data_IF_580586386447
#
_entry.id   IF_580586386447
#
_cell.length_a   1.000
_cell.length_b   1.000
_cell.length_c   1.000
_cell.angle_alpha   90.00
_cell.angle_beta   90.00
_cell.angle_gamma   90.00
#
_symmetry.space_group_name_H-M   'P 1'
#
loop_
_entity.id
_entity.type
_entity.pdbx_description
1 polymer ?
#
# COMPACT_ATOMS: atom_id res chain seq x y z
N UNK A 1 -7.10 11.80 -6.01
CA UNK A 1 -6.41 10.67 -5.61
C UNK A 1 -5.96 9.32 -6.27
N UNK A 2 -5.47 9.12 -7.06
CA UNK A 2 -5.56 7.88 -7.64
C UNK A 2 -5.21 6.30 -7.52
N UNK A 3 -5.74 4.91 -7.24
CA UNK A 3 -4.97 4.27 -6.62
C UNK A 3 -5.07 2.66 -7.88
N UNK A 4 -4.04 2.60 -7.90
CA UNK A 4 -3.62 1.61 -8.83
C UNK A 4 -3.41 0.25 -8.57
N UNK A 5 -4.23 -1.03 -9.17
CA UNK A 5 -3.75 -2.37 -8.24
C UNK A 5 -3.42 -3.10 -9.93
N UNK A 6 -2.31 -3.51 -9.71
CA UNK A 6 -1.66 -4.41 -10.49
C UNK A 6 -1.64 -5.78 -10.18
N UNK A 7 -1.89 -6.75 -11.02
CA UNK A 7 -2.04 -8.47 -10.00
C UNK A 7 -1.38 -9.15 -10.69
N UNK A 8 -0.42 -9.95 -10.59
CA UNK A 8 0.98 -10.58 -10.97
C UNK A 8 0.38 -12.39 -10.92
N UNK A 9 0.12 -12.84 -11.81
CA UNK A 9 0.25 -14.34 -11.76
C UNK A 9 -1.07 -15.24 -11.56
N UNK A 10 -2.29 -14.12 -11.38
CA UNK A 10 -3.19 -14.16 -11.08
C UNK A 10 -4.25 -13.21 -11.51
N UNK A 11 -5.63 -13.35 -11.46
CA UNK A 11 -6.67 -12.05 -11.65
C UNK A 11 -7.30 -11.92 -10.50
N UNK A 12 -7.06 -10.76 -10.03
CA UNK A 12 -7.88 -10.36 -8.68
C UNK A 12 -9.02 -10.05 -9.19
N UNK A 13 -10.15 -10.74 -8.17
CA UNK A 13 -11.34 -10.68 -7.57
C UNK A 13 -11.65 -9.08 -7.83
N UNK A 14 -13.06 -8.76 -8.10
CA UNK A 14 -13.84 -7.40 -7.51
C UNK A 14 -13.49 -7.49 -5.74
N UNK A 15 -13.90 -8.39 -4.84
CA UNK A 15 -13.89 -8.00 -3.97
C UNK A 15 -12.48 -7.68 -3.10
N UNK A 16 -11.37 -8.39 -3.94
CA UNK A 16 -10.01 -8.11 -3.22
C UNK A 16 -9.47 -6.77 -3.79
N UNK A 17 -9.98 -6.42 -5.01
CA UNK A 17 -9.77 -4.97 -5.72
C UNK A 17 -10.76 -4.11 -4.35
N UNK A 18 -11.66 -4.25 -4.04
CA UNK A 18 -12.34 -3.40 -3.33
C UNK A 18 -11.98 -3.33 -1.56
N UNK A 19 -10.99 -4.53 -0.96
CA UNK A 19 -10.34 -4.95 0.31
C UNK A 19 -9.43 -3.56 -0.20
N UNK A 20 -8.60 -3.84 -1.35
CA UNK A 20 -7.13 -2.91 -1.42
C UNK A 20 -7.90 -1.37 -1.54
N UNK A 21 -8.56 -0.97 -2.28
CA UNK A 21 -9.18 0.35 -1.98
C UNK A 21 -9.67 0.75 -0.54
N UNK A 22 -10.57 -0.41 -0.13
CA UNK A 22 -11.32 0.15 1.49
C UNK A 22 -9.68 0.20 2.37
N UNK A 23 -8.69 -0.57 2.02
CA UNK A 23 -7.67 -0.36 2.86
C UNK A 23 -6.75 1.27 2.76
N UNK A 24 -6.50 1.17 1.50
CA UNK A 24 -5.44 2.32 1.36
C UNK A 24 -6.45 4.25 1.53
N UNK A 25 -7.81 3.66 1.04
CA UNK A 25 -8.62 4.92 1.54
C UNK A 25 -8.20 5.36 2.94
N UNK A 26 -7.59 4.33 3.96
CA UNK A 26 -8.11 4.77 5.20
C UNK A 26 -6.37 5.73 5.31
N UNK A 27 -6.07 5.10 4.63
CA UNK A 27 -3.98 5.78 4.64
C UNK A 27 -4.35 7.11 4.53
N UNK A 28 -4.89 7.57 3.22
CA UNK A 28 -5.04 8.63 2.76
C UNK A 28 -5.94 9.61 3.42
N UNK A 29 -6.69 9.13 3.91
CA UNK A 29 -7.42 10.15 5.05
C UNK A 29 -6.67 10.86 5.92
N UNK A 30 -5.89 10.25 6.42
CA UNK A 30 -4.82 10.96 7.45
C UNK A 30 -3.69 11.52 6.88
N UNK A 31 -3.40 11.28 5.41
CA UNK A 31 -2.23 11.70 4.56
C UNK A 31 -2.59 12.23 3.20
N UNK A 32 -3.87 13.09 3.42
CA UNK A 32 -3.50 13.79 1.82
C UNK A 32 -2.61 14.51 1.60
N UNK A 33 -1.82 14.46 1.54
CA UNK A 33 -0.34 14.90 0.78
C UNK A 33 -0.21 13.72 -0.70
N UNK A 34 -0.72 12.75 -0.09
CA UNK A 34 -0.30 11.52 -1.07
C UNK A 34 -0.97 11.71 -2.16
N UNK A 35 -0.44 11.88 -3.53
CA UNK A 35 -1.03 12.24 -4.90
C UNK A 35 -1.53 10.56 -4.95
N UNK A 36 -1.06 9.54 -5.27
CA UNK A 36 -1.52 8.40 -5.75
C UNK A 36 -0.72 7.21 -4.84
N UNK A 37 -1.31 6.18 -5.31
CA UNK A 37 -0.79 4.81 -4.55
C UNK A 37 -1.10 3.76 -5.66
N UNK A 38 -0.24 3.19 -6.11
CA UNK A 38 0.58 1.65 -6.81
C UNK A 38 0.48 0.47 -5.41
N UNK A 39 -0.32 -0.53 -6.04
CA UNK A 39 -0.25 -1.62 -5.08
C UNK A 39 -0.41 -2.94 -6.04
N UNK A 40 0.57 -3.52 -6.07
CA UNK A 40 1.09 -4.49 -6.53
C UNK A 40 0.86 -6.34 -5.96
N UNK A 41 0.21 -6.74 -6.39
CA UNK A 41 -0.47 -8.30 -6.09
C UNK A 41 -0.07 -9.36 -6.47
N UNK A 42 1.33 -9.64 -6.44
CA UNK A 42 1.50 -11.04 -6.64
C UNK A 42 1.13 -12.44 -5.92
N UNK A 43 0.73 -13.16 -6.70
CA UNK A 43 0.42 -14.49 -6.44
C UNK A 43 1.86 -15.83 -6.33
N UNK A 44 2.42 -16.19 -5.35
CA UNK A 44 3.43 -16.84 -5.35
C UNK A 44 3.17 -18.49 -5.16
N UNK A 45 3.97 -19.15 -4.93
CA UNK A 45 3.69 -20.89 -4.60
C UNK A 45 3.31 -21.01 -3.23
N UNK A 46 4.00 -20.15 -2.34
CA UNK A 46 3.91 -20.59 -1.04
C UNK A 46 2.96 -19.34 -0.21
N UNK A 47 2.68 -17.98 -0.76
CA UNK A 47 2.70 -16.96 -0.04
C UNK A 47 1.98 -15.78 -0.94
N UNK A 48 1.08 -15.00 -0.89
CA UNK A 48 0.55 -13.82 -1.48
C UNK A 48 1.20 -12.65 -1.24
N UNK A 49 1.72 -12.31 -2.12
CA UNK A 49 2.52 -10.92 -1.47
C UNK A 49 1.98 -9.56 -2.06
N UNK A 50 2.02 -8.42 -1.42
CA UNK A 50 1.78 -7.10 -1.89
C UNK A 50 3.06 -6.37 -1.49
N UNK A 51 3.07 -5.48 -2.63
CA UNK A 51 3.59 -4.44 -3.04
C UNK A 51 3.20 -3.07 -2.43
N UNK A 52 3.31 -2.00 -2.22
CA UNK A 52 2.59 -0.69 -1.93
C UNK A 52 3.71 0.18 -2.37
N UNK A 53 3.45 1.40 -3.41
CA UNK A 53 4.12 2.00 -3.56
C UNK A 53 3.71 3.67 -3.68
N UNK A 54 4.09 4.70 -2.53
CA UNK A 54 3.19 5.86 -2.45
C UNK A 54 3.88 6.61 -2.93
N UNK A 55 3.16 7.73 -4.04
CA UNK A 55 3.39 9.00 -3.96
C UNK A 55 3.26 10.68 -4.21
N UNK A 56 4.68 11.32 -3.24
CA UNK A 56 3.54 12.62 -2.61
C UNK A 56 4.56 13.17 -3.23
N UNK A 57 4.36 14.76 -3.46
CA UNK A 57 5.49 15.78 -3.69
C UNK A 57 6.64 15.59 -3.07
N UNK A 58 7.86 15.16 -3.81
CA UNK A 58 9.26 15.12 -3.69
C UNK A 58 9.47 14.06 -2.58
N UNK A 59 8.61 12.91 -2.73
CA UNK A 59 9.27 11.22 -1.74
C UNK A 59 8.03 10.43 -2.25
N UNK A 60 8.72 9.44 -2.38
CA UNK A 60 8.20 8.37 -3.09
C UNK A 60 8.69 7.08 -1.51
N UNK A 61 7.09 6.50 -1.09
CA UNK A 61 7.56 5.43 -0.27
C UNK A 61 7.18 4.01 -1.14
N UNK A 62 7.93 3.32 -0.41
CA UNK A 62 7.30 1.85 -1.02
C UNK A 62 7.92 1.10 0.43
N UNK A 63 6.90 -0.47 0.32
CA UNK A 63 6.96 -1.41 1.47
C UNK A 63 6.27 -2.63 0.92
N UNK A 64 7.11 -3.97 1.26
CA UNK A 64 6.44 -4.82 0.65
C UNK A 64 6.32 -5.62 1.58
N UNK A 65 5.34 -7.10 1.88
CA UNK A 65 5.06 -8.14 2.75
C UNK A 65 4.81 -9.27 2.19
N UNK A 66 4.87 -10.44 2.46
CA UNK A 66 4.13 -11.70 2.16
C UNK A 66 3.52 -12.29 3.41
N UNK A 67 2.56 -12.99 3.05
CA UNK A 67 1.91 -13.94 3.77
C UNK A 67 1.24 -14.97 3.11
N UNK A 68 0.50 -15.77 3.94
CA UNK A 68 -0.29 -16.55 3.55
C UNK A 68 -1.36 -16.44 2.97
N UNK A 69 -2.04 -15.44 2.84
CA UNK A 69 -3.53 -14.71 2.04
C UNK A 69 -2.96 -13.05 2.07
N UNK A 70 -3.56 -12.32 0.86
CA UNK A 70 -3.52 -11.15 0.88
C UNK A 70 -4.00 -10.31 1.84
N UNK A 71 -4.88 -10.12 2.25
CA UNK A 71 -5.35 -9.70 3.07
C UNK A 71 -4.47 -9.37 4.88
N UNK A 72 -3.84 -10.28 5.05
CA UNK A 72 -2.67 -10.20 5.75
C UNK A 72 -1.61 -9.02 4.97
N UNK A 73 -1.20 -9.64 3.92
CA UNK A 73 0.31 -9.39 3.80
C UNK A 73 -0.27 -7.69 3.16
N UNK A 74 -1.54 -7.41 3.09
CA UNK A 74 -1.86 -6.25 2.81
C UNK A 74 -1.87 -5.25 3.98
N UNK A 75 -2.43 -5.56 5.28
CA UNK A 75 -2.48 -5.30 6.32
C UNK A 75 -1.32 -4.95 7.06
N UNK A 76 -0.37 -5.83 6.94
CA UNK A 76 1.11 -5.24 7.06
C UNK A 76 2.30 -4.47 5.96
N UNK A 77 2.24 -4.58 4.69
CA UNK A 77 2.34 -3.66 4.33
C UNK A 77 1.92 -2.25 4.25
N UNK A 78 0.92 -1.59 4.57
CA UNK A 78 0.15 -0.99 5.16
C UNK A 78 0.68 0.02 6.32
N UNK A 79 1.04 -1.34 7.26
CA UNK A 79 1.40 -0.64 8.38
C UNK A 79 2.58 -0.40 8.43
N UNK A 80 3.50 -0.98 7.77
CA UNK A 80 4.87 -0.09 6.92
C UNK A 80 5.07 0.89 6.60
N UNK A 81 4.27 0.79 5.57
CA UNK A 81 4.21 2.54 4.99
C UNK A 81 3.78 3.09 5.25
N UNK A 82 2.92 2.54 6.60
CA UNK A 82 2.32 4.08 7.30
C UNK A 82 3.19 4.51 8.26
N UNK A 83 4.43 4.07 8.90
CA UNK A 83 5.33 4.61 9.78
C UNK A 83 6.74 4.89 8.82
N UNK A 84 6.69 4.81 7.25
CA UNK A 84 7.33 5.41 6.51
C UNK A 84 6.85 6.90 6.54
N UNK A 85 5.60 7.28 6.73
CA UNK A 85 5.11 8.45 5.62
C UNK A 85 5.02 9.04 7.15
N UNK A 86 4.47 8.42 8.63
CA UNK A 86 4.77 9.36 9.38
C UNK A 86 6.03 9.69 9.66
N UNK A 87 7.16 8.97 9.75
CA UNK A 87 8.33 9.37 9.92
C UNK A 87 9.02 10.91 9.25
N UNK A 88 8.51 10.54 7.68
CA UNK A 88 8.77 11.61 6.93
C UNK A 88 8.01 12.98 7.33
N UNK A 89 7.16 12.50 7.53
CA UNK A 89 6.23 14.12 7.89
C UNK A 89 6.76 14.56 9.41
N UNK A 90 6.77 13.95 10.57
CA UNK A 90 7.78 13.92 11.56
C UNK A 90 9.32 14.48 11.31
N UNK A 91 9.67 14.57 10.49
CA UNK A 91 11.19 15.30 10.18
C UNK A 91 10.75 16.61 9.66
N UNK A 92 10.07 16.43 8.55
CA UNK A 92 9.67 17.88 8.19
C UNK A 92 9.32 18.86 8.93
N UNK A 93 8.50 18.71 9.81
CA UNK A 93 7.62 19.70 10.84
C UNK A 93 8.64 19.79 12.02
N UNK A 94 9.09 18.58 12.57
CA UNK A 94 10.02 18.44 13.55
C UNK A 94 11.55 19.18 14.04
N UNK A 95 11.60 20.07 13.28
CA UNK A 95 12.98 19.98 13.60
C UNK A 95 13.79 21.05 14.04
#
# INVERSE_FOLDING_TARGET
>A
MNIDITARHFTASEQLKDLVHEKIRKVEKFNSHIMNFHVILTKENNSEKVEIVAHAKGYDFAAHENADVFERSLVNAIDKISIQIKKQHDKAIGR
#
